data_IF_065284119688
#
_entry.id   IF_065284119688
#
_cell.length_a   1.000
_cell.length_b   1.000
_cell.length_c   1.000
_cell.angle_alpha   90.00
_cell.angle_beta   90.00
_cell.angle_gamma   90.00
#
_symmetry.space_group_name_H-M   'P 1'
#
loop_
_entity.id
_entity.type
_entity.pdbx_description
1 polymer ?
#
# COMPACT_ATOMS: atom_id res chain seq x y z
N UNK A 1 -6.28 3.79 17.07
CA UNK A 1 -5.89 2.99 16.02
C UNK A 1 -6.67 1.91 16.23
N UNK A 2 -7.05 1.72 15.08
CA UNK A 2 -7.61 0.73 14.57
C UNK A 2 -7.57 -0.60 15.37
N UNK A 3 -8.82 -1.93 15.55
CA UNK A 3 -8.05 -3.26 16.49
C UNK A 3 -8.45 -4.04 15.41
N UNK A 4 -7.80 -5.37 15.73
CA UNK A 4 -7.72 -6.52 14.72
C UNK A 4 -9.02 -6.53 13.48
N UNK A 5 -10.24 -6.83 14.06
CA UNK A 5 -11.80 -7.21 13.88
C UNK A 5 -11.59 -6.20 12.23
N UNK A 6 -11.51 -4.43 12.69
CA UNK A 6 -11.42 -3.53 11.85
C UNK A 6 -10.60 -3.61 10.82
N UNK A 7 -9.26 -3.91 11.18
CA UNK A 7 -8.42 -4.36 9.99
C UNK A 7 -8.20 -5.30 9.15
N UNK A 8 -8.75 -6.22 9.50
CA UNK A 8 -9.51 -7.59 8.75
C UNK A 8 -11.07 -7.21 7.73
N UNK A 9 -11.70 -6.27 8.36
CA UNK A 9 -12.51 -5.91 7.69
C UNK A 9 -12.32 -5.20 6.21
N UNK A 10 -11.63 -4.08 6.85
CA UNK A 10 -11.02 -3.15 6.13
C UNK A 10 -10.02 -4.01 4.45
N UNK A 11 -9.54 -4.73 5.22
CA UNK A 11 -8.60 -6.24 3.47
C UNK A 11 -9.39 -7.02 3.43
N UNK A 12 -10.91 -7.32 4.00
CA UNK A 12 -11.57 -8.07 3.45
C UNK A 12 -12.05 -7.46 2.14
N UNK A 13 -12.96 -6.12 2.27
CA UNK A 13 -13.39 -5.38 1.45
C UNK A 13 -12.16 -4.80 -0.17
N UNK A 14 -10.96 -4.92 0.44
CA UNK A 14 -10.20 -4.04 -0.43
C UNK A 14 -9.87 -4.79 -1.42
N UNK A 15 -9.38 -6.61 -0.82
CA UNK A 15 -8.92 -7.03 -1.59
C UNK A 15 -9.80 -7.63 -3.34
N UNK A 16 -11.08 -7.65 -3.28
CA UNK A 16 -11.28 -7.52 -4.99
C UNK A 16 -11.52 -6.86 -6.24
N UNK A 17 -11.09 -5.14 -5.01
CA UNK A 17 -11.02 -4.66 -6.19
C UNK A 17 -9.50 -4.01 -6.19
N UNK A 18 -8.07 -4.39 -5.23
CA UNK A 18 -7.12 -4.45 -5.60
C UNK A 18 -5.77 -5.25 -6.58
N UNK A 19 -6.53 -6.78 -5.98
CA UNK A 19 -5.78 -7.93 -6.47
C UNK A 19 -5.75 -7.99 -8.02
N UNK A 20 -4.24 -8.32 -8.16
CA UNK A 20 -3.89 -8.41 -9.65
C UNK A 20 -3.57 -7.03 -10.63
N UNK A 21 -3.97 -5.76 -9.77
CA UNK A 21 -3.62 -4.34 -10.20
C UNK A 21 -2.42 -3.82 -10.04
N UNK A 22 -1.93 -3.16 -10.76
CA UNK A 22 -0.17 -3.00 -11.36
C UNK A 22 -0.19 -1.22 -10.33
N UNK A 23 0.81 -1.14 -9.41
CA UNK A 23 0.97 0.29 -9.01
C UNK A 23 1.20 0.94 -10.07
N UNK A 24 1.11 1.92 -10.78
CA UNK A 24 1.32 2.88 -11.48
C UNK A 24 2.02 4.03 -11.51
N UNK A 25 1.41 4.66 -10.30
CA UNK A 25 2.08 5.40 -9.64
C UNK A 25 2.05 5.58 -8.20
N UNK A 26 2.89 6.10 -7.40
CA UNK A 26 3.01 6.84 -5.90
C UNK A 26 3.02 7.98 -5.64
N UNK A 27 2.30 8.75 -5.07
CA UNK A 27 2.20 9.78 -4.54
C UNK A 27 2.31 10.30 -2.97
N UNK A 28 3.69 10.53 -2.70
CA UNK A 28 4.09 10.60 -1.15
C UNK A 28 4.04 11.82 -0.36
N UNK A 29 2.53 12.41 -0.34
CA UNK A 29 2.59 13.88 0.48
C UNK A 29 3.33 13.70 2.10
N UNK A 30 3.34 12.64 2.43
CA UNK A 30 4.14 12.77 4.14
C UNK A 30 4.88 12.10 4.15
N UNK A 31 6.01 12.02 3.46
CA UNK A 31 7.42 11.23 3.62
C UNK A 31 7.30 10.66 4.98
N UNK A 32 6.87 11.13 6.15
CA UNK A 32 7.77 10.71 7.10
C UNK A 32 6.64 9.34 8.08
N UNK A 33 6.04 8.89 7.08
CA UNK A 33 4.90 7.90 7.43
C UNK A 33 5.66 6.66 6.73
N UNK A 34 6.57 6.70 5.60
CA UNK A 34 7.68 5.79 6.00
C UNK A 34 8.12 5.34 6.40
N UNK A 35 8.48 4.48 7.08
CA UNK A 35 9.77 4.21 8.08
C UNK A 35 11.05 3.83 7.92
N UNK A 36 11.14 2.92 6.69
CA UNK A 36 11.84 1.83 6.01
C UNK A 36 11.28 1.45 4.61
N UNK A 37 12.01 1.44 3.13
CA UNK A 37 13.21 2.27 3.10
C UNK A 37 13.21 3.74 3.42
N UNK A 38 14.19 4.81 2.76
CA UNK A 38 14.06 5.93 3.02
C UNK A 38 12.79 6.43 1.50
N UNK A 39 11.86 7.34 1.92
CA UNK A 39 10.99 7.78 1.36
C UNK A 39 10.67 7.73 -0.38
N UNK A 40 12.16 8.27 -0.99
CA UNK A 40 12.22 8.67 -2.42
C UNK A 40 12.10 6.89 -2.89
N UNK A 41 13.12 5.85 -1.92
CA UNK A 41 13.84 4.86 -2.48
C UNK A 41 12.10 3.79 -2.38
N UNK A 42 11.08 4.09 -1.33
CA UNK A 42 10.06 3.61 -1.72
C UNK A 42 9.22 3.77 -2.83
N UNK A 43 8.78 4.87 -2.99
CA UNK A 43 7.97 5.05 -4.44
C UNK A 43 8.71 4.58 -5.25
N UNK A 44 10.01 4.60 -5.75
CA UNK A 44 10.52 3.56 -7.18
C UNK A 44 10.56 2.62 -7.01
N UNK A 45 10.41 1.69 -5.47
CA UNK A 45 10.34 0.66 -5.56
C UNK A 45 8.87 -0.35 -5.82
N UNK A 46 7.58 0.64 -5.24
CA UNK A 46 6.46 0.09 -5.54
C UNK A 46 5.84 0.39 -7.07
N UNK A 47 6.19 1.56 -7.46
CA UNK A 47 6.12 1.50 -8.77
C UNK A 47 6.42 0.37 -10.28
N UNK A 48 5.07 0.00 -10.64
CA UNK A 48 5.13 -1.54 -11.31
C UNK A 48 5.31 -2.79 -10.62
N UNK A 49 4.68 -2.42 -9.51
CA UNK A 49 4.59 -3.45 -8.35
C UNK A 49 2.86 -4.24 -8.50
N UNK A 50 3.09 -5.22 -8.93
CA UNK A 50 1.32 -6.66 -8.83
C UNK A 50 1.06 -6.39 -7.42
N UNK A 51 -0.43 -6.02 -7.24
CA UNK A 51 -0.76 -6.74 -5.97
C UNK A 51 -0.71 -8.05 -5.67
N UNK A 52 -0.86 -8.62 -5.07
CA UNK A 52 -0.78 -10.50 -4.87
C UNK A 52 -1.41 -10.99 -4.01
N UNK A 53 -1.88 -9.96 -3.16
CA UNK A 53 -2.34 -10.39 -1.51
C UNK A 53 -2.59 -9.32 -0.84
#
# INVERSE_FOLDING_TARGET
MPELPEVETIAADLRPHLLGRTIVRCDLRFPTIVRHPEPETFVDLIAGLRIES
#
